data_IF_610672439556
#
_entry.id   IF_610672439556
#
_cell.length_a   1.000
_cell.length_b   1.000
_cell.length_c   1.000
_cell.angle_alpha   90.00
_cell.angle_beta   90.00
_cell.angle_gamma   90.00
#
_symmetry.space_group_name_H-M   'P 1'
#
loop_
_entity.id
_entity.type
_entity.pdbx_description
1 polymer ?
#
# COMPACT_ATOMS: atom_id res chain seq x y z
N UNK A 1 8.39 -17.37 -2.30
CA UNK A 1 7.51 -16.35 -2.72
C UNK A 1 7.78 -15.27 -3.38
N UNK A 2 7.15 -14.53 -4.21
CA UNK A 2 8.03 -13.48 -4.84
C UNK A 2 7.97 -12.21 -3.50
N UNK A 3 7.03 -12.06 -3.73
CA UNK A 3 6.67 -10.53 -2.24
C UNK A 3 8.07 -10.83 -1.32
N UNK A 4 8.84 -11.64 -0.81
CA UNK A 4 9.53 -11.59 0.10
C UNK A 4 11.10 -11.02 -0.67
N UNK A 5 11.43 -11.67 -1.99
CA UNK A 5 12.05 -11.31 -2.95
C UNK A 5 11.97 -9.54 -3.18
N UNK A 6 10.91 -8.69 -3.63
CA UNK A 6 10.48 -8.15 -3.71
C UNK A 6 10.58 -6.91 -2.16
N UNK A 7 10.39 -7.46 -1.10
CA UNK A 7 10.63 -6.80 0.26
C UNK A 7 11.83 -6.50 0.45
N UNK A 8 12.90 -7.06 0.06
CA UNK A 8 14.05 -7.61 0.58
C UNK A 8 14.95 -6.25 -0.94
N UNK A 9 14.38 -6.46 -2.09
CA UNK A 9 15.27 -5.25 -3.19
C UNK A 9 14.78 -4.39 -2.56
N UNK A 10 13.53 -4.10 -1.97
CA UNK A 10 13.18 -2.50 -1.20
C UNK A 10 14.12 -1.96 -0.14
N UNK A 11 13.92 -3.25 0.85
CA UNK A 11 14.72 -2.61 1.78
C UNK A 11 16.05 -2.72 1.98
N UNK A 12 16.73 -2.95 0.99
CA UNK A 12 18.15 -3.52 0.63
C UNK A 12 18.82 -1.86 -0.09
N UNK A 13 17.75 -1.31 -1.27
CA UNK A 13 18.06 0.04 -1.42
C UNK A 13 17.17 1.20 -0.46
N UNK A 14 16.31 0.49 0.39
CA UNK A 14 16.15 2.02 1.46
C UNK A 14 17.26 2.07 2.48
N UNK A 15 17.74 1.21 2.92
CA UNK A 15 19.34 1.22 3.31
C UNK A 15 20.28 1.95 3.53
N UNK A 16 20.22 2.26 1.28
CA UNK A 16 21.14 3.21 1.41
C UNK A 16 21.09 4.49 0.94
N UNK A 17 19.73 4.77 1.41
CA UNK A 17 19.14 6.09 1.80
C UNK A 17 19.05 6.66 3.20
N UNK A 18 19.13 8.25 3.32
CA UNK A 18 19.48 8.79 4.53
C UNK A 18 18.67 10.59 4.32
N UNK A 19 17.85 10.71 4.75
CA UNK A 19 17.46 12.17 4.25
C UNK A 19 17.53 12.52 6.36
N UNK A 20 16.40 12.71 7.23
CA UNK A 20 16.22 13.20 8.63
C UNK A 20 16.29 11.62 9.42
N UNK A 21 15.91 10.51 8.69
CA UNK A 21 16.12 8.89 9.26
C UNK A 21 16.83 7.97 8.07
N UNK A 22 17.26 6.82 8.80
CA UNK A 22 17.23 5.66 7.99
C UNK A 22 16.08 5.13 7.26
N UNK A 23 15.98 5.00 6.27
CA UNK A 23 14.66 4.63 5.68
C UNK A 23 14.11 3.32 5.59
N UNK A 24 15.21 2.39 6.44
CA UNK A 24 14.68 0.72 6.70
C UNK A 24 14.64 0.70 7.93
N UNK A 25 14.77 1.70 8.95
CA UNK A 25 14.39 1.68 10.58
C UNK A 25 13.48 1.30 10.70
N UNK A 26 13.31 -0.25 11.86
CA UNK A 26 12.31 -0.45 12.44
C UNK A 26 10.97 0.56 13.26
N UNK A 27 9.74 0.41 13.22
CA UNK A 27 9.02 1.35 13.95
C UNK A 27 9.20 0.51 15.15
N UNK A 28 9.48 2.00 16.25
CA UNK A 28 9.41 1.42 17.83
C UNK A 28 8.66 3.00 17.89
N UNK A 29 8.40 2.86 19.73
CA UNK A 29 7.92 4.00 20.32
C UNK A 29 8.45 5.36 20.17
N UNK A 30 10.07 5.29 20.40
CA UNK A 30 10.87 6.06 19.51
C UNK A 30 10.86 7.17 18.33
N UNK A 31 10.28 6.25 17.57
CA UNK A 31 10.37 6.81 15.89
C UNK A 31 8.75 6.97 15.24
N UNK A 32 7.73 7.38 15.95
CA UNK A 32 6.57 7.29 15.26
C UNK A 32 6.40 8.60 14.40
N UNK A 33 7.45 9.64 14.51
CA UNK A 33 7.30 10.72 13.35
C UNK A 33 7.55 9.78 12.27
N UNK A 34 8.69 8.89 11.80
CA UNK A 34 8.73 8.47 10.68
C UNK A 34 7.63 7.67 10.15
N UNK A 35 6.73 6.67 11.40
CA UNK A 35 5.62 6.26 11.02
C UNK A 35 4.65 7.27 10.24
N UNK A 36 4.30 8.34 11.23
CA UNK A 36 3.68 9.42 10.42
C UNK A 36 4.19 9.91 9.50
N UNK A 37 5.31 10.29 8.74
CA UNK A 37 5.69 10.18 7.59
C UNK A 37 5.08 9.48 6.16
N UNK A 38 5.26 8.03 6.65
CA UNK A 38 5.27 7.09 5.87
C UNK A 38 3.70 7.37 5.69
N UNK A 39 3.11 7.38 6.47
CA UNK A 39 1.40 7.33 6.73
C UNK A 39 1.11 8.52 5.73
N UNK A 40 1.56 9.47 5.72
CA UNK A 40 1.28 10.98 4.60
C UNK A 40 1.87 10.91 3.38
N UNK A 41 3.00 9.97 3.35
CA UNK A 41 3.18 10.12 2.04
C UNK A 41 2.34 8.93 1.82
N UNK A 42 2.21 7.88 1.86
CA UNK A 42 1.10 7.20 1.12
C UNK A 42 -0.46 7.74 0.80
N UNK A 43 -0.69 8.46 1.89
CA UNK A 43 -1.96 9.23 1.78
C UNK A 43 -2.14 10.39 0.22
N UNK A 44 -0.44 10.78 0.36
CA UNK A 44 0.05 11.26 -0.78
C UNK A 44 -0.24 10.51 -2.40
N UNK A 45 0.41 9.73 -2.53
CA UNK A 45 0.16 8.90 -3.86
C UNK A 45 -1.07 8.08 -3.87
N UNK A 46 -2.23 7.98 -3.02
CA UNK A 46 -3.54 7.83 -3.33
C UNK A 46 -4.42 8.91 -3.44
N UNK A 47 -3.94 10.05 -2.79
CA UNK A 47 -4.50 11.23 -3.50
C UNK A 47 -4.25 11.75 -4.67
N UNK A 48 -3.00 11.54 -5.09
CA UNK A 48 -2.74 11.56 -6.53
C UNK A 48 -3.18 10.78 -7.51
N UNK A 49 -3.40 9.67 -7.66
CA UNK A 49 -4.05 8.81 -8.00
C UNK A 49 -5.75 8.44 -8.24
N UNK A 50 -6.36 9.29 -6.75
CA UNK A 50 -7.52 9.62 -6.68
C UNK A 50 -7.99 10.85 -7.56
N UNK A 51 -6.95 11.58 -7.61
CA UNK A 51 -7.12 12.87 -8.64
C UNK A 51 -7.09 12.51 -10.02
N UNK A 52 -6.55 11.49 -10.81
CA UNK A 52 -6.19 10.96 -11.94
C UNK A 52 -7.82 10.75 -12.14
N UNK A 53 -8.05 10.21 -11.48
CA UNK A 53 -9.38 9.55 -11.83
C UNK A 53 -10.68 10.00 -11.06
N UNK A 54 -10.62 11.00 -10.52
CA UNK A 54 -11.42 12.18 -10.82
C UNK A 54 -11.43 12.85 -11.67
N UNK A 55 -10.75 13.46 -12.51
CA UNK A 55 -10.99 14.22 -13.70
C UNK A 55 -10.55 13.22 -14.68
N UNK A 56 -10.90 12.18 -14.63
CA UNK A 56 -11.45 11.12 -16.39
C UNK A 56 -13.04 11.20 -16.03
N UNK A 57 -13.62 10.92 -14.98
CA UNK A 57 -15.26 11.01 -14.07
C UNK A 57 -15.70 12.19 -14.78
N UNK A 58 -15.07 13.39 -14.70
CA UNK A 58 -15.45 14.51 -15.19
C UNK A 58 -15.19 15.31 -16.52
N UNK A 59 -14.67 13.92 -16.98
CA UNK A 59 -14.43 13.93 -18.58
C UNK A 59 -13.62 15.47 -19.18
N UNK A 60 -12.52 15.55 -18.35
CA UNK A 60 -10.98 16.25 -18.26
C UNK A 60 -10.32 15.90 -18.98
N UNK A 61 -10.09 14.97 -18.98
CA UNK A 61 -8.64 13.76 -19.70
C UNK A 61 -9.57 12.29 -19.74
N UNK A 62 -8.79 11.77 -21.23
CA UNK A 62 -9.51 10.35 -21.57
C UNK A 62 -8.45 9.45 -20.24
N UNK A 63 -9.04 8.31 -20.17
CA UNK A 63 -8.80 6.93 -19.66
C UNK A 63 -7.07 6.88 -19.94
N UNK A 64 -7.17 6.36 -21.36
CA UNK A 64 -5.91 5.92 -21.80
C UNK A 64 -4.64 6.54 -22.25
N UNK A 65 -4.81 8.05 -21.87
CA UNK A 65 -3.66 9.24 -21.45
C UNK A 65 -3.42 8.95 -20.36
N UNK A 66 -4.01 8.68 -19.11
CA UNK A 66 -3.76 8.97 -17.94
C UNK A 66 -3.35 7.34 -17.02
N UNK A 67 -3.45 6.29 -18.17
CA UNK A 67 -3.88 4.47 -17.38
C UNK A 67 -1.84 4.68 -16.89
N UNK A 68 -1.03 4.90 -17.75
CA UNK A 68 0.12 5.28 -17.05
C UNK A 68 0.83 5.94 -15.96
N UNK A 69 0.46 7.06 -15.73
CA UNK A 69 0.33 7.62 -14.59
C UNK A 69 -0.80 7.30 -13.49
N UNK A 70 -1.56 6.82 -13.18
CA UNK A 70 -3.00 5.56 -12.79
C UNK A 70 -1.77 4.44 -12.22
N UNK A 71 -0.91 3.91 -12.89
CA UNK A 71 -0.03 2.89 -13.09
C UNK A 71 1.07 3.22 -11.87
N UNK A 72 1.79 4.65 -11.84
CA UNK A 72 2.81 5.05 -11.81
C UNK A 72 2.54 4.82 -9.85
N UNK A 73 1.15 5.72 -9.82
CA UNK A 73 0.71 6.01 -8.64
C UNK A 73 0.62 4.52 -7.68
N UNK A 74 -0.08 4.04 -8.37
CA UNK A 74 -0.23 2.43 -7.68
C UNK A 74 0.83 1.58 -7.35
N UNK A 75 2.25 1.85 -8.34
CA UNK A 75 3.16 1.88 -7.95
C UNK A 75 3.81 2.62 -6.39
N UNK A 76 3.84 3.78 -6.56
CA UNK A 76 4.12 4.48 -5.32
C UNK A 76 3.21 3.96 -3.85
N UNK A 77 2.28 3.83 -3.78
CA UNK A 77 1.18 2.88 -3.10
C UNK A 77 1.70 1.96 -2.33
N UNK A 78 2.18 0.99 -3.82
CA UNK A 78 2.69 -0.45 -3.25
C UNK A 78 3.80 -0.18 -2.30
N UNK A 79 4.90 0.57 -2.87
CA UNK A 79 6.32 1.27 -2.24
C UNK A 79 5.77 1.50 -0.77
N UNK A 80 5.18 2.55 -0.66
CA UNK A 80 4.65 2.66 0.98
C UNK A 80 3.71 1.60 1.31
N UNK A 81 3.70 0.34 0.95
CA UNK A 81 2.85 -0.32 2.18
C UNK A 81 3.94 -1.36 2.24
N UNK A 82 4.62 -1.70 1.42
CA UNK A 82 6.01 -2.61 1.54
C UNK A 82 6.61 -2.10 2.56
N UNK A 83 6.88 -0.63 2.66
CA UNK A 83 7.86 -0.33 3.25
C UNK A 83 7.37 -0.11 4.54
N UNK A 84 6.02 0.17 5.03
CA UNK A 84 5.17 -0.13 6.47
C UNK A 84 5.15 -1.85 7.14
N UNK A 85 5.36 -3.06 6.26
CA UNK A 85 5.31 -4.07 6.14
C UNK A 85 6.73 -4.54 6.90
N UNK A 86 7.62 -3.88 6.27
CA UNK A 86 9.05 -4.74 6.86
C UNK A 86 9.35 -3.59 7.81
N UNK A 87 9.10 -2.51 8.48
CA UNK A 87 9.23 -1.56 9.32
C UNK A 87 8.78 -2.15 10.40
N UNK A 88 7.82 -2.09 10.23
CA UNK A 88 6.40 -2.94 11.26
C UNK A 88 6.73 -4.32 11.48
N UNK A 89 7.35 -4.83 11.02
CA UNK A 89 7.26 -6.43 11.36
C UNK A 89 6.26 -7.04 10.95
N UNK A 90 5.64 -7.37 10.09
CA UNK A 90 4.09 -7.13 9.80
C UNK A 90 4.66 -8.63 8.63
N UNK A 91 4.14 -9.84 8.98
CA UNK A 91 3.89 -11.26 7.42
C UNK A 91 2.88 -10.47 6.92
N UNK A 92 2.87 -10.14 5.85
CA UNK A 92 1.89 -9.26 5.20
C UNK A 92 0.83 -11.04 4.39
N UNK A 93 1.83 -11.35 3.89
CA UNK A 93 1.63 -12.79 3.37
C UNK A 93 0.34 -13.37 3.93
N UNK A 94 1.00 -13.69 5.47
CA UNK A 94 0.25 -14.43 6.07
C UNK A 94 -0.94 -13.58 6.58
N UNK A 95 -0.89 -12.37 6.97
CA UNK A 95 -2.04 -11.82 7.39
C UNK A 95 -2.85 -11.59 6.10
N UNK A 96 -2.80 -11.51 4.48
CA UNK A 96 -3.37 -11.39 3.29
C UNK A 96 -4.44 -12.64 3.79
N UNK A 97 -3.56 -13.51 3.63
CA UNK A 97 -4.13 -15.12 3.69
C UNK A 97 -5.19 -15.64 5.13
N UNK A 98 -5.25 -15.19 6.27
CA UNK A 98 -5.64 -14.49 7.60
C UNK A 98 -6.82 -13.85 6.68
N UNK A 99 -6.80 -12.31 6.34
CA UNK A 99 -8.02 -11.66 6.28
C UNK A 99 -8.91 -12.37 5.06
N UNK A 100 -8.07 -13.24 3.85
CA UNK A 100 -9.19 -13.68 2.57
C UNK A 100 -9.96 -15.08 3.27
N UNK A 101 -9.67 -15.87 4.31
CA UNK A 101 -10.64 -17.08 5.13
C UNK A 101 -11.35 -16.14 5.74
N UNK A 102 -10.99 -15.40 6.21
CA UNK A 102 -12.48 -14.39 7.34
C UNK A 102 -13.02 -13.70 6.63
N UNK A 103 -12.51 -13.07 5.26
CA UNK A 103 -13.90 -12.66 4.40
C UNK A 103 -15.08 -13.72 3.71
N UNK A 104 -14.23 -14.61 3.32
CA UNK A 104 -14.77 -16.13 2.08
C UNK A 104 -16.08 -16.23 3.30
N UNK A 105 -16.19 -16.50 4.76
CA UNK A 105 -16.70 -16.73 5.55
C UNK A 105 -17.76 -15.64 5.35
N UNK A 106 -17.47 -14.49 6.21
CA UNK A 106 -18.17 -13.49 6.07
C UNK A 106 -19.12 -13.38 4.74
N UNK A 107 -18.86 -13.52 3.85
CA UNK A 107 -19.88 -13.22 2.08
C UNK A 107 -20.28 -14.34 2.49
N UNK A 108 -20.00 -15.51 2.52
CA UNK A 108 -20.86 -16.90 2.22
C UNK A 108 -21.99 -16.60 3.64
N UNK A 109 -21.87 -16.25 4.71
CA UNK A 109 -22.99 -15.77 5.71
C UNK A 109 -23.85 -14.75 4.93
N UNK A 110 -23.46 -13.61 4.13
CA UNK A 110 -24.41 -12.21 3.59
C UNK A 110 -25.14 -13.31 2.35
N UNK A 111 -24.13 -14.13 1.99
CA UNK A 111 -25.41 -14.73 0.40
C UNK A 111 -26.11 -15.51 1.04
N UNK A 112 -26.26 -16.18 2.24
CA UNK A 112 -27.35 -17.11 3.07
C UNK A 112 -28.19 -16.12 3.80
N UNK A 113 -27.81 -14.89 4.12
CA UNK A 113 -29.60 -14.50 4.36
C UNK A 113 -29.71 -13.09 3.34
N UNK A 114 -29.21 -13.44 2.38
CA UNK A 114 -30.21 -12.84 0.78
C UNK A 114 -31.43 -13.79 0.21
N UNK A 115 -30.85 -14.80 0.52
CA UNK A 115 -31.87 -15.59 0.13
C UNK A 115 -33.24 -16.28 0.70
N UNK A 116 -33.79 -15.49 1.84
CA UNK A 116 -34.86 -15.81 2.61
C UNK A 116 -35.98 -14.50 2.47
#
# INVERSE_FOLDING_TARGET
MELSAILKIQKDFDSQHKINFNWDEHITEDNLLQLQFLMIALMGEVGEMANYIKKIVRGDMKYEQQKNHISEELVDIFIYVIKLTYQMDIDLESEYFKKLEFNKIRFNEFNNHERF
#
